data_IF_014265338164
#
_entry.id   IF_014265338164
#
_cell.length_a   1.000
_cell.length_b   1.000
_cell.length_c   1.000
_cell.angle_alpha   90.00
_cell.angle_beta   90.00
_cell.angle_gamma   90.00
#
_symmetry.space_group_name_H-M   'P 1'
#
loop_
_entity.id
_entity.type
_entity.pdbx_description
1 polymer ?
#
# COMPACT_ATOMS: atom_id res chain seq x y z
N UNK A 1 7.24 -11.97 10.32
CA UNK A 1 7.65 -10.48 9.87
C UNK A 1 6.47 -9.51 10.38
N UNK A 2 7.02 -8.51 10.79
CA UNK A 2 6.00 -7.39 10.96
C UNK A 2 5.53 -6.34 9.41
N UNK A 3 3.99 -6.23 8.83
CA UNK A 3 4.41 -5.64 7.77
C UNK A 3 3.44 -4.77 8.00
N UNK A 4 3.33 -3.39 7.96
CA UNK A 4 2.11 -2.18 7.97
C UNK A 4 1.72 -1.96 6.87
N UNK A 5 0.69 -2.24 6.55
CA UNK A 5 -0.11 -2.01 5.81
C UNK A 5 -0.93 -0.32 5.61
N UNK A 6 -0.10 0.34 4.49
CA UNK A 6 -1.13 1.52 4.42
C UNK A 6 -1.98 1.78 3.26
N UNK A 7 -2.78 2.40 3.94
CA UNK A 7 -4.33 2.58 2.87
C UNK A 7 -4.76 3.72 2.65
N UNK A 8 -5.17 3.57 2.02
CA UNK A 8 -5.69 4.99 1.23
C UNK A 8 -7.19 4.62 0.29
N UNK A 9 -8.29 5.59 0.65
CA UNK A 9 -9.26 4.91 -0.17
C UNK A 9 -10.31 6.11 -0.27
N UNK A 10 -11.04 6.37 -0.99
CA UNK A 10 -12.25 7.25 -1.09
C UNK A 10 -13.52 6.71 -0.58
N UNK A 11 -13.63 5.70 -1.05
CA UNK A 11 -14.98 4.70 -0.97
C UNK A 11 -14.69 3.08 -0.85
N UNK A 12 -14.08 3.17 -0.38
CA UNK A 12 -13.27 1.61 0.73
C UNK A 12 -12.83 0.66 -0.38
N UNK A 13 -12.92 0.29 -1.65
CA UNK A 13 -12.54 -0.27 -2.58
C UNK A 13 -11.05 -0.91 -2.35
N UNK A 14 -10.49 0.49 -2.31
CA UNK A 14 -8.90 0.02 -1.94
C UNK A 14 -8.93 -0.67 -0.35
N UNK A 15 -10.12 -0.30 1.02
CA UNK A 15 -9.83 -0.33 2.05
C UNK A 15 -10.13 -1.95 2.10
N UNK A 16 -10.94 -2.78 1.43
CA UNK A 16 -11.37 -4.04 1.30
C UNK A 16 -10.19 -4.88 0.61
N UNK A 17 -9.69 -4.11 -0.47
CA UNK A 17 -8.49 -5.13 -1.25
C UNK A 17 -7.28 -4.81 0.33
N UNK A 18 -7.05 -4.17 0.88
CA UNK A 18 -6.00 -3.91 1.99
C UNK A 18 -6.42 -4.91 3.30
N UNK A 19 -7.51 -4.94 3.59
CA UNK A 19 -8.29 -6.30 4.65
C UNK A 19 -8.09 -7.43 3.59
N UNK A 20 -8.22 -7.91 2.67
CA UNK A 20 -7.90 -8.95 1.69
C UNK A 20 -6.53 -9.47 2.01
N UNK A 21 -5.65 -8.44 1.72
CA UNK A 21 -4.05 -8.46 1.91
C UNK A 21 -3.98 -8.68 3.08
N UNK A 22 -4.48 -8.15 4.15
CA UNK A 22 -4.00 -8.55 6.05
C UNK A 22 -4.17 -9.90 5.69
N UNK A 23 -5.89 -10.48 5.56
CA UNK A 23 -5.65 -11.64 5.65
C UNK A 23 -4.94 -13.10 5.19
N UNK A 24 -4.73 -12.48 4.19
CA UNK A 24 -3.59 -13.58 3.25
C UNK A 24 -2.49 -13.46 3.85
N UNK A 25 -2.04 -12.58 4.36
CA UNK A 25 -0.63 -11.99 4.72
C UNK A 25 -0.62 -12.87 6.20
N UNK A 26 -1.60 -12.29 7.34
CA UNK A 26 -1.73 -13.11 8.79
C UNK A 26 -2.10 -14.81 8.51
N UNK A 27 -2.39 -15.54 7.80
CA UNK A 27 -2.64 -16.90 7.36
C UNK A 27 -1.53 -17.17 7.07
N UNK A 28 -0.65 -16.76 6.08
CA UNK A 28 0.69 -16.96 5.66
C UNK A 28 1.91 -16.54 7.11
N UNK A 29 1.23 -16.57 7.95
CA UNK A 29 2.22 -16.41 9.42
C UNK A 29 3.13 -14.71 9.87
N UNK A 30 2.77 -13.77 8.71
CA UNK A 30 2.81 -12.45 9.35
C UNK A 30 2.27 -11.51 10.24
N UNK A 31 2.80 -11.00 10.93
CA UNK A 31 1.66 -10.00 12.20
C UNK A 31 1.79 -8.64 11.38
N UNK A 32 -0.05 -8.67 11.15
CA UNK A 32 -0.10 -7.04 10.17
C UNK A 32 -0.56 -6.27 10.90
N UNK A 33 -0.08 -5.01 10.46
CA UNK A 33 -0.63 -3.45 11.08
C UNK A 33 -2.16 -3.01 9.55
N UNK A 34 -2.89 -2.78 9.75
CA UNK A 34 -3.60 -2.14 9.25
C UNK A 34 -4.91 -1.18 10.15
N UNK A 35 -5.04 -0.14 9.94
CA UNK A 35 -5.65 0.73 10.96
C UNK A 35 -5.54 2.42 9.81
N UNK A 36 -6.48 2.56 9.08
CA UNK A 36 -6.97 3.52 8.41
C UNK A 36 -6.67 4.74 8.97
N UNK A 37 -6.79 4.74 9.99
CA UNK A 37 -6.60 6.13 11.13
C UNK A 37 -4.93 6.04 11.38
N UNK A 38 -4.28 5.34 11.10
CA UNK A 38 -2.68 5.14 11.69
C UNK A 38 -2.25 6.36 11.77
N UNK A 39 -1.52 6.72 12.60
CA UNK A 39 -0.52 8.30 13.01
C UNK A 39 0.99 7.60 12.45
N UNK A 40 1.77 7.99 12.04
CA UNK A 40 3.39 7.75 11.77
C UNK A 40 3.51 7.52 13.35
N UNK A 41 3.13 7.73 14.34
CA UNK A 41 3.66 7.01 15.53
C UNK A 41 3.38 6.02 16.29
N UNK A 42 2.24 5.81 15.11
CA UNK A 42 1.64 4.51 15.64
C UNK A 42 2.19 3.15 14.67
N UNK A 43 2.48 3.16 13.04
CA UNK A 43 3.19 2.68 12.58
C UNK A 43 4.61 2.90 13.27
N UNK A 44 5.24 3.34 13.34
CA UNK A 44 6.65 3.48 14.11
C UNK A 44 6.79 2.54 15.34
N UNK A 45 5.98 2.64 16.54
CA UNK A 45 5.58 1.99 17.59
C UNK A 45 5.34 0.09 17.25
N UNK A 46 4.61 -0.01 15.81
CA UNK A 46 4.58 -1.40 15.63
C UNK A 46 5.68 -2.06 15.18
N UNK A 47 6.74 -0.98 14.87
CA UNK A 47 7.94 -1.52 14.43
C UNK A 47 8.08 -2.34 13.09
N UNK A 48 7.47 -2.05 11.88
CA UNK A 48 7.30 -2.87 10.69
C UNK A 48 8.77 -3.37 10.62
N UNK A 49 8.81 -4.39 9.73
CA UNK A 49 10.01 -4.70 8.83
C UNK A 49 9.83 -5.06 7.65
N UNK A 50 8.21 -5.00 7.36
CA UNK A 50 8.21 -4.46 5.43
C UNK A 50 6.79 -3.75 5.66
N UNK A 51 6.41 -2.80 4.70
CA UNK A 51 5.40 -2.13 3.86
C UNK A 51 5.12 -2.22 2.83
N UNK A 52 3.30 -2.41 3.10
CA UNK A 52 2.73 -2.92 1.81
C UNK A 52 1.67 -1.25 1.37
N UNK A 53 1.63 -0.56 0.64
CA UNK A 53 0.86 0.79 0.18
C UNK A 53 -0.84 -0.26 -0.52
N UNK A 54 -1.59 0.19 -0.41
CA UNK A 54 -2.76 0.00 -0.74
C UNK A 54 -3.90 1.20 -1.15
N UNK A 55 -3.76 2.14 -2.21
CA UNK A 55 -4.09 3.26 -2.61
C UNK A 55 -5.08 3.18 -3.64
N UNK A 56 -6.13 3.93 -3.71
CA UNK A 56 -6.58 4.20 -4.65
C UNK A 56 -6.20 5.78 -5.22
N UNK A 57 -6.98 6.08 -6.58
CA UNK A 57 -6.80 7.50 -6.66
C UNK A 57 -7.72 8.42 -6.85
N UNK A 58 -7.91 9.78 -6.42
CA UNK A 58 -9.29 10.25 -6.40
C UNK A 58 -8.76 11.18 -8.17
N UNK A 59 -10.29 11.31 -8.41
CA UNK A 59 -10.69 12.20 -9.56
C UNK A 59 -9.41 13.23 -10.25
N UNK A 60 -8.55 13.76 -9.00
CA UNK A 60 -7.33 14.52 -9.53
C UNK A 60 -6.04 13.96 -9.23
N UNK A 61 -5.92 13.21 -9.65
CA UNK A 61 -5.05 12.28 -9.52
C UNK A 61 -3.75 12.20 -8.41
N UNK A 62 -4.46 13.02 -7.40
CA UNK A 62 -4.13 12.55 -5.96
C UNK A 62 -4.15 11.52 -4.99
N UNK A 63 -3.36 11.20 -4.01
CA UNK A 63 -3.52 10.52 -2.86
C UNK A 63 -5.07 10.68 -2.05
N UNK A 64 -5.79 9.76 -1.56
CA UNK A 64 -6.79 9.90 -0.98
C UNK A 64 -7.20 10.49 0.27
N UNK A 65 -7.98 11.49 1.29
CA UNK A 65 -7.73 12.40 2.06
C UNK A 65 -7.35 11.55 3.60
N UNK A 66 -7.74 9.80 3.49
CA UNK A 66 -7.58 9.38 4.66
C UNK A 66 -6.08 8.99 4.84
N UNK A 67 -5.17 9.17 3.46
CA UNK A 67 -3.97 8.70 3.34
C UNK A 67 -2.96 9.50 3.52
N UNK A 68 -2.99 10.99 2.87
CA UNK A 68 -2.99 12.34 2.71
C UNK A 68 -1.74 12.87 3.83
N UNK A 69 -2.45 12.76 5.59
CA UNK A 69 -1.86 13.14 6.63
C UNK A 69 -1.13 12.16 7.19
N UNK A 70 -0.83 10.74 7.07
CA UNK A 70 0.07 9.70 7.10
C UNK A 70 1.27 9.86 6.26
N UNK A 71 0.83 9.98 4.61
CA UNK A 71 1.54 10.07 3.72
C UNK A 71 2.67 11.50 4.03
N UNK A 72 2.33 12.77 4.13
CA UNK A 72 2.97 13.93 4.61
C UNK A 72 3.95 13.83 6.02
N UNK A 73 3.43 13.04 6.92
CA UNK A 73 4.52 12.89 7.87
C UNK A 73 5.32 11.83 7.87
N UNK A 74 4.88 10.74 7.08
CA UNK A 74 5.91 9.67 6.67
C UNK A 74 7.17 10.83 6.16
N UNK A 75 6.60 11.42 4.85
CA UNK A 75 7.49 12.28 3.94
C UNK A 75 8.64 13.29 4.73
N UNK A 76 8.19 13.76 5.56
CA UNK A 76 8.36 14.97 6.28
C UNK A 76 9.78 14.79 7.49
N UNK A 77 9.37 13.25 7.97
CA UNK A 77 10.31 12.72 8.67
C UNK A 77 11.22 11.70 8.57
N UNK A 78 11.37 11.02 7.14
CA UNK A 78 11.64 10.03 6.54
C UNK A 78 12.48 9.47 7.72
N UNK A 79 11.52 8.15 7.96
CA UNK A 79 12.23 7.40 9.15
C UNK A 79 13.35 6.92 8.92
N UNK A 80 14.66 6.94 9.05
CA UNK A 80 15.72 6.16 8.81
C UNK A 80 15.39 4.56 9.27
N UNK A 81 15.05 4.18 9.99
CA UNK A 81 14.58 2.62 10.70
C UNK A 81 13.87 1.81 9.55
N UNK A 82 13.59 2.63 8.46
CA UNK A 82 12.32 1.89 7.22
C UNK A 82 13.76 1.57 6.48
N UNK A 83 14.73 2.25 6.03
CA UNK A 83 15.67 2.12 4.58
C UNK A 83 15.94 0.48 4.64
N UNK A 84 15.91 0.25 3.54
CA UNK A 84 16.03 -1.04 3.18
C UNK A 84 15.14 -1.93 3.84
N UNK A 85 13.95 -1.88 3.88
CA UNK A 85 13.06 -2.33 4.33
C UNK A 85 12.50 -3.46 2.85
N UNK A 86 11.92 -4.04 2.88
CA UNK A 86 11.23 -4.65 1.61
C UNK A 86 9.59 -3.64 1.71
N UNK A 87 9.26 -3.32 0.41
CA UNK A 87 7.93 -2.92 0.09
C UNK A 87 7.54 -3.06 -1.04
N UNK A 88 6.67 -2.94 -1.22
CA UNK A 88 5.38 -3.25 -1.95
C UNK A 88 3.93 -2.06 -2.17
N UNK A 89 3.81 -2.04 -3.62
CA UNK A 89 2.71 -1.18 -3.74
C UNK A 89 1.24 -1.87 -4.46
N UNK A 90 0.28 -1.76 -4.08
CA UNK A 90 -1.17 -1.76 -4.84
C UNK A 90 -2.16 -0.98 -5.14
N UNK A 91 -2.14 -0.37 -6.31
CA UNK A 91 -2.99 0.40 -6.87
C UNK A 91 -4.15 0.44 -7.17
N UNK A 92 -5.19 1.01 -6.81
CA UNK A 92 -6.15 1.01 -8.10
C UNK A 92 -6.71 2.44 -8.56
N UNK A 93 -6.50 1.67 -9.98
CA UNK A 93 -7.10 3.24 -10.52
C UNK A 93 -8.20 2.72 -11.62
N UNK A 94 -8.56 3.38 -12.54
CA UNK A 94 -9.71 3.50 -13.29
C UNK A 94 -9.04 4.08 -14.57
N UNK A 95 -8.66 3.44 -15.59
CA UNK A 95 -7.90 3.74 -17.08
C UNK A 95 -9.12 4.88 -17.75
N UNK A 96 -9.63 4.64 -17.83
CA UNK A 96 -11.27 5.67 -18.27
C UNK A 96 -10.53 7.34 -18.22
N UNK A 97 -9.78 7.33 -16.84
CA UNK A 97 -9.23 9.06 -16.41
C UNK A 97 -8.01 9.13 -16.93
N UNK A 98 -7.42 8.42 -18.09
CA UNK A 98 -6.36 8.26 -18.83
C UNK A 98 -4.87 8.69 -17.82
N UNK A 99 -4.45 9.65 -18.07
CA UNK A 99 -3.39 10.39 -17.25
C UNK A 99 -2.91 10.40 -15.68
N UNK A 100 -4.04 10.01 -15.07
CA UNK A 100 -4.31 9.84 -13.55
C UNK A 100 -3.93 8.66 -13.42
N UNK A 101 -4.26 7.23 -14.21
CA UNK A 101 -4.10 5.88 -14.21
C UNK A 101 -3.39 5.29 -12.88
N UNK A 102 -3.68 5.50 -11.90
CA UNK A 102 -2.70 4.65 -10.51
C UNK A 102 -2.18 5.81 -9.94
N UNK A 103 -2.09 7.20 -10.36
CA UNK A 103 -1.29 8.28 -9.65
C UNK A 103 -1.01 7.97 -8.12
N UNK A 104 -1.96 7.61 -7.44
CA UNK A 104 -1.60 7.86 -5.92
C UNK A 104 -0.61 6.49 -5.66
N UNK A 105 -0.24 5.32 -6.51
CA UNK A 105 0.41 4.65 -6.06
C UNK A 105 1.79 4.81 -6.52
N UNK A 106 1.92 5.48 -7.91
CA UNK A 106 2.98 5.96 -8.38
C UNK A 106 3.38 6.94 -7.08
N UNK A 107 2.56 8.18 -5.95
CA UNK A 107 3.71 8.72 -5.14
C UNK A 107 3.67 8.01 -4.18
N UNK A 108 2.53 6.83 -3.81
CA UNK A 108 3.25 5.87 -2.82
C UNK A 108 4.90 5.55 -2.94
N UNK A 109 5.02 4.87 -4.77
CA UNK A 109 6.52 4.25 -4.69
C UNK A 109 7.34 5.08 -4.43
N UNK A 110 6.97 7.47 -5.10
CA UNK A 110 8.13 7.78 -5.17
C UNK A 110 8.34 8.47 -3.34
N UNK A 111 7.53 8.10 -2.69
CA UNK A 111 7.73 7.93 -1.46
C UNK A 111 8.90 6.87 -0.50
N UNK A 112 8.19 5.47 -1.03
CA UNK A 112 9.44 4.01 -1.14
C UNK A 112 10.52 4.41 -1.71
N UNK A 113 11.02 4.90 -2.51
CA UNK A 113 12.35 5.75 -3.06
C UNK A 113 13.02 6.48 -2.28
N UNK A 114 12.24 7.50 -1.33
CA UNK A 114 12.75 8.71 -0.42
C UNK A 114 13.24 7.80 0.66
N UNK A 115 12.24 7.04 0.93
CA UNK A 115 12.74 6.50 2.63
C UNK A 115 13.89 5.35 2.42
N UNK A 116 14.39 5.19 1.10
CA UNK A 116 15.06 3.78 0.36
C UNK A 116 14.77 2.37 1.15
N UNK A 117 13.24 2.25 1.06
CA UNK A 117 12.50 1.11 1.12
C UNK A 117 12.80 0.66 -0.22
N UNK A 118 13.21 -0.86 -0.47
CA UNK A 118 13.31 -1.73 -2.13
C UNK A 118 12.07 -2.32 -1.83
N UNK A 119 11.39 -2.02 -3.24
CA UNK A 119 10.56 -2.37 -4.06
C UNK A 119 10.85 -3.65 -4.63
N UNK A 120 10.47 -4.76 -4.03
CA UNK A 120 10.19 -6.62 -3.86
C UNK A 120 9.27 -6.92 -5.41
N UNK A 121 8.30 -6.25 -5.43
CA UNK A 121 7.90 -6.58 -6.70
C UNK A 121 7.09 -5.44 -7.38
N UNK A 122 7.31 -5.57 -8.78
CA UNK A 122 6.40 -4.56 -9.36
C UNK A 122 5.08 -4.03 -9.09
N UNK A 123 4.87 -2.82 -8.69
CA UNK A 123 3.40 -2.49 -8.35
C UNK A 123 1.97 -2.98 -9.13
N UNK A 124 1.72 -3.54 -8.32
CA UNK A 124 0.41 -4.04 -9.15
C UNK A 124 -0.66 -2.83 -9.50
N UNK A 125 -1.05 -2.64 -10.65
CA UNK A 125 -2.27 -2.00 -11.57
C UNK A 125 -3.38 -2.53 -11.36
N UNK A 126 -4.52 -2.16 -10.63
CA UNK A 126 -5.73 -2.88 -10.81
C UNK A 126 -6.88 -1.66 -11.16
N UNK A 127 -7.27 -1.63 -12.47
CA UNK A 127 -8.51 -1.16 -13.22
C UNK A 127 -9.77 -1.24 -13.02
N UNK A 128 -9.84 -0.56 -12.09
CA UNK A 128 -11.48 -0.51 -11.07
C UNK A 128 -12.97 -0.12 -12.30
N UNK A 129 -12.42 -0.26 -13.60
CA UNK A 129 -13.47 0.28 -14.76
C UNK A 129 -13.96 -1.35 -15.16
N UNK A 130 -12.90 -2.25 -15.26
CA UNK A 130 -13.15 -3.61 -15.86
C UNK A 130 -13.59 -4.25 -14.94
N UNK A 131 -13.01 -4.04 -13.56
CA UNK A 131 -13.12 -5.18 -12.40
C UNK A 131 -14.34 -4.83 -11.36
N UNK A 132 -14.34 -5.82 -10.84
CA UNK A 132 -15.91 -5.70 -9.82
C UNK A 132 -15.51 -6.60 -8.52
N UNK A 133 -14.25 -7.16 -8.83
CA UNK A 133 -13.95 -7.95 -7.70
C UNK A 133 -11.64 -7.85 -7.30
N UNK A 134 -11.77 -6.51 -7.30
CA UNK A 134 -10.49 -6.38 -7.24
C UNK A 134 -9.52 -7.13 -5.74
N UNK A 135 -10.39 -7.33 -5.08
CA UNK A 135 -9.89 -8.21 -3.31
C UNK A 135 -9.49 -9.57 -4.51
N UNK A 136 -9.46 -10.18 -5.08
CA UNK A 136 -9.55 -11.39 -5.80
C UNK A 136 -8.28 -11.09 -7.07
N UNK A 137 -8.54 -10.26 -7.79
CA UNK A 137 -7.54 -10.02 -8.67
C UNK A 137 -6.19 -9.77 -8.61
N UNK A 138 -6.47 -9.09 -6.97
CA UNK A 138 -4.99 -8.96 -5.83
C UNK A 138 -3.99 -10.17 -5.66
N UNK A 139 -5.07 -11.55 -5.37
CA UNK A 139 -4.65 -12.42 -4.81
C UNK A 139 -3.39 -12.92 -5.07
N UNK A 140 -3.17 -13.34 -6.11
CA UNK A 140 -1.87 -13.98 -7.08
C UNK A 140 -0.78 -13.13 -6.90
N UNK A 141 -0.76 -11.63 -6.91
CA UNK A 141 0.36 -10.67 -6.67
C UNK A 141 0.51 -10.76 -5.33
N UNK A 142 -0.75 -10.76 -3.99
CA UNK A 142 0.08 -10.78 -2.55
C UNK A 142 0.60 -12.20 -2.55
N UNK A 143 0.33 -13.43 -3.13
CA UNK A 143 0.46 -14.78 -3.04
C UNK A 143 2.26 -14.76 -3.07
N UNK A 144 2.79 -13.74 -4.32
CA UNK A 144 4.08 -13.26 -4.91
C UNK A 144 4.60 -12.49 -3.83
N UNK A 145 4.09 -11.65 -3.05
CA UNK A 145 4.77 -10.42 -2.49
C UNK A 145 4.70 -11.65 -0.92
N UNK A 146 3.75 -12.44 -0.24
CA UNK A 146 4.52 -13.55 0.69
C UNK A 146 5.43 -14.24 0.86
N UNK A 147 5.92 -14.48 -0.44
CA UNK A 147 7.29 -15.37 -1.00
C UNK A 147 8.12 -14.34 -1.19
N UNK A 148 8.21 -13.17 -1.53
CA UNK A 148 9.21 -12.42 -1.59
C UNK A 148 9.51 -11.81 -0.17
N UNK A 149 8.62 -11.68 0.87
CA UNK A 149 8.82 -11.08 2.13
C UNK A 149 9.50 -12.90 3.33
N UNK A 150 9.24 -13.79 2.69
CA UNK A 150 9.51 -14.73 3.58
C UNK A 150 11.04 -14.98 3.25
N UNK A 151 12.20 -15.10 4.24
CA UNK A 151 13.14 -15.04 4.44
C UNK A 151 13.96 -16.78 3.52
#
# INVERSE_FOLDING_TARGET
MKVAILSGSVYGTAEEVARNAKQLLTDAGFEVLLNTRATLADVQAFAPQALLAVTSTTGMGELPDNLVPLYSAIRDQLPAAWRGLPGAVIALGDESYGDTFCGGGEQMRELFAELGVREVLPMLRLDSSVTVTPEEDSEPWIADLIKALKP
#
